data_IF_285875865779
#
_entry.id   IF_285875865779
#
_cell.length_a   1.000
_cell.length_b   1.000
_cell.length_c   1.000
_cell.angle_alpha   90.00
_cell.angle_beta   90.00
_cell.angle_gamma   90.00
#
_symmetry.space_group_name_H-M   'P 1'
#
loop_
_entity.id
_entity.type
_entity.pdbx_description
1 polymer ?
#
# COMPACT_ATOMS: atom_id res chain seq x y z
N UNK A 1 9.41 -31.73 1.64
CA UNK A 1 8.90 -31.86 0.34
C UNK A 1 7.27 -30.88 0.46
N UNK A 2 6.92 -30.12 -0.57
CA UNK A 2 6.22 -29.29 -0.50
C UNK A 2 5.40 -29.90 -1.59
N UNK A 3 4.15 -30.73 -1.61
CA UNK A 3 3.59 -31.27 -2.16
C UNK A 3 2.66 -30.67 -2.99
N UNK A 4 1.86 -29.18 -2.59
CA UNK A 4 1.07 -28.79 -2.71
C UNK A 4 1.66 -27.27 -3.79
N UNK A 5 1.19 -26.79 -4.31
CA UNK A 5 1.44 -25.33 -4.87
C UNK A 5 0.19 -24.75 -5.19
N UNK A 6 0.39 -23.24 -4.60
CA UNK A 6 -0.55 -21.99 -5.22
C UNK A 6 -0.12 -20.75 -5.96
N UNK A 7 -0.76 -20.81 -7.18
CA UNK A 7 -0.85 -19.38 -7.85
C UNK A 7 -1.68 -18.73 -7.79
N UNK A 8 -1.21 -17.98 -7.27
CA UNK A 8 -2.96 -16.79 -7.07
C UNK A 8 -2.96 -15.49 -6.79
N UNK A 9 -3.54 -14.45 -6.88
CA UNK A 9 -3.65 -13.26 -6.90
C UNK A 9 -4.66 -12.76 -5.57
N UNK A 10 -5.02 -13.64 -4.62
CA UNK A 10 -5.85 -13.84 -3.69
C UNK A 10 -5.23 -13.89 -2.43
N UNK A 11 -4.58 -13.00 -1.75
CA UNK A 11 -4.03 -13.26 -0.82
C UNK A 11 -4.47 -13.62 0.58
N UNK A 12 -6.41 -13.69 0.57
CA UNK A 12 -7.13 -14.42 1.38
C UNK A 12 -7.45 -15.57 1.16
N UNK A 13 -7.07 -16.15 -0.20
CA UNK A 13 -7.53 -17.29 -0.30
C UNK A 13 -6.29 -18.14 -0.06
N UNK A 14 -5.11 -17.65 -0.04
CA UNK A 14 -4.05 -18.20 0.35
C UNK A 14 -3.49 -18.09 1.62
N UNK A 15 -4.14 -17.06 2.10
CA UNK A 15 -4.06 -17.40 3.79
C UNK A 15 -5.26 -18.67 4.21
N UNK A 16 -5.86 -18.77 3.95
CA UNK A 16 -7.35 -19.39 4.51
C UNK A 16 -6.55 -20.98 3.61
N UNK A 17 -5.67 -21.51 2.49
CA UNK A 17 -4.86 -22.88 1.98
C UNK A 17 -4.12 -22.71 2.60
N UNK A 18 -2.84 -21.85 3.29
CA UNK A 18 -1.93 -22.03 4.71
C UNK A 18 -2.65 -22.34 5.86
N UNK A 19 -3.42 -21.82 5.87
CA UNK A 19 -3.87 -22.44 7.18
C UNK A 19 -4.27 -24.00 7.22
N UNK A 20 -5.04 -24.16 6.16
CA UNK A 20 -5.30 -25.49 6.28
C UNK A 20 -3.85 -26.55 5.85
N UNK A 21 -2.92 -26.18 5.10
CA UNK A 21 -1.86 -26.42 4.34
C UNK A 21 -0.45 -26.66 5.25
N UNK A 22 -0.37 -25.78 6.14
CA UNK A 22 0.78 -25.37 6.77
C UNK A 22 2.02 -24.79 5.49
N UNK A 23 2.78 -26.03 5.76
CA UNK A 23 4.30 -25.45 5.45
C UNK A 23 4.57 -26.36 4.71
N UNK A 24 3.50 -27.49 4.28
CA UNK A 24 3.08 -28.03 2.63
C UNK A 24 3.00 -27.40 1.78
N UNK A 25 2.53 -26.50 1.79
CA UNK A 25 2.27 -25.31 0.51
C UNK A 25 3.40 -24.31 -0.07
N UNK A 26 3.68 -24.67 -0.67
CA UNK A 26 4.94 -23.43 -1.66
C UNK A 26 3.55 -22.17 -2.44
N UNK A 27 3.46 -21.55 -2.22
CA UNK A 27 3.18 -19.86 -3.02
C UNK A 27 3.89 -19.41 -3.79
N UNK A 28 3.34 -19.02 -5.07
CA UNK A 28 3.92 -18.44 -6.01
C UNK A 28 2.86 -17.44 -6.36
N UNK A 29 3.07 -16.21 -6.20
CA UNK A 29 2.11 -14.77 -5.99
C UNK A 29 1.98 -14.34 -7.99
N UNK A 30 0.17 -14.60 -7.78
CA UNK A 30 -0.11 -14.10 -9.34
C UNK A 30 0.43 -13.16 -9.73
N UNK A 31 0.90 -11.97 -9.38
CA UNK A 31 1.54 -10.92 -10.25
C UNK A 31 2.32 -11.30 -10.76
N UNK A 32 3.63 -12.04 -10.76
CA UNK A 32 4.71 -12.88 -11.58
C UNK A 32 3.98 -13.06 -13.17
N UNK A 33 2.89 -13.52 -13.09
CA UNK A 33 2.61 -13.34 -14.28
C UNK A 33 2.26 -12.64 -15.49
N UNK A 34 2.69 -11.30 -14.94
CA UNK A 34 2.73 -9.89 -15.94
C UNK A 34 4.23 -9.85 -16.20
N UNK A 35 5.50 -10.69 -15.92
CA UNK A 35 6.52 -11.17 -16.60
C UNK A 35 6.50 -12.17 -17.32
N UNK A 36 5.20 -13.14 -17.74
CA UNK A 36 4.90 -14.17 -18.04
C UNK A 36 4.78 -15.31 -17.75
N UNK A 37 4.05 -16.34 -18.21
CA UNK A 37 3.94 -17.75 -17.48
C UNK A 37 5.57 -18.49 -17.02
N UNK A 38 6.60 -18.43 -17.79
CA UNK A 38 7.85 -18.96 -17.60
C UNK A 38 8.39 -18.16 -16.33
N UNK A 39 7.92 -16.86 -15.67
CA UNK A 39 8.31 -16.15 -14.56
C UNK A 39 7.65 -16.81 -13.32
N UNK A 40 6.53 -16.65 -13.27
CA UNK A 40 5.52 -18.04 -12.56
C UNK A 40 6.85 -19.27 -12.22
N UNK A 41 6.72 -19.85 -13.13
CA UNK A 41 6.85 -21.35 -13.11
C UNK A 41 8.31 -21.71 -13.16
N UNK A 42 9.31 -20.51 -13.52
CA UNK A 42 10.77 -20.81 -13.22
C UNK A 42 11.15 -20.64 -11.11
N UNK A 43 9.97 -19.97 -10.29
CA UNK A 43 9.92 -20.13 -8.66
C UNK A 43 9.69 -20.91 -8.73
N UNK A 44 8.75 -21.70 -8.93
CA UNK A 44 8.23 -23.14 -8.35
C UNK A 44 9.60 -24.15 -8.05
N UNK A 45 10.14 -24.12 -6.51
CA UNK A 45 10.76 -24.97 -5.88
C UNK A 45 10.14 -26.54 -5.54
N UNK A 46 11.22 -27.52 -5.89
CA UNK A 46 10.88 -28.37 -5.89
C UNK A 46 10.18 -29.37 -6.69
N UNK A 47 8.90 -30.05 -6.34
CA UNK A 47 8.56 -31.27 -7.35
C UNK A 47 7.04 -31.07 -6.69
N UNK A 48 5.98 -29.83 -6.94
CA UNK A 48 5.05 -30.34 -6.53
C UNK A 48 3.64 -31.44 -7.04
N UNK A 49 2.75 -31.57 -6.28
CA UNK A 49 2.25 -32.81 -7.17
C UNK A 49 1.08 -32.75 -6.77
N UNK A 50 0.27 -31.44 -6.63
CA UNK A 50 -1.47 -30.93 -6.99
C UNK A 50 -0.69 -29.13 -6.65
N UNK A 51 -1.15 -28.73 -8.11
CA UNK A 51 -1.27 -27.13 -7.94
C UNK A 51 -2.77 -26.55 -7.83
N UNK A 52 -3.09 -25.46 -7.56
CA UNK A 52 -4.11 -25.03 -7.35
C UNK A 52 -3.95 -23.66 -8.13
N UNK A 53 -4.43 -23.06 -9.15
CA UNK A 53 -4.47 -22.01 -10.42
C UNK A 53 -5.68 -21.23 -10.06
N UNK A 54 -5.54 -20.09 -9.29
CA UNK A 54 -6.32 -19.03 -9.37
C UNK A 54 -6.78 -18.83 -7.30
N UNK A 55 -7.82 -18.16 -7.20
CA UNK A 55 -8.62 -17.38 -7.92
C UNK A 55 -8.23 -16.11 -8.59
N UNK A 56 -9.07 -15.32 -9.45
CA UNK A 56 -8.28 -13.99 -10.09
C UNK A 56 -7.16 -14.46 -11.33
N UNK A 57 -7.49 -15.74 -11.73
CA UNK A 57 -6.09 -15.77 -12.92
C UNK A 57 -7.77 -15.95 -13.99
N UNK A 58 -7.19 -14.97 -15.36
CA UNK A 58 -7.99 -15.00 -16.60
C UNK A 58 -7.29 -16.43 -17.73
N UNK A 59 -8.25 -16.83 -18.54
CA UNK A 59 -8.04 -17.96 -19.08
C UNK A 59 -6.71 -18.26 -20.23
N UNK A 60 -6.40 -17.27 -20.71
CA UNK A 60 -5.01 -17.29 -21.27
C UNK A 60 -3.89 -17.47 -20.24
N UNK A 61 -3.82 -16.39 -19.00
CA UNK A 61 -2.96 -16.98 -17.90
C UNK A 61 -2.90 -18.39 -17.32
N UNK A 62 -4.47 -18.91 -17.27
CA UNK A 62 -4.57 -20.35 -16.45
C UNK A 62 -3.97 -21.42 -17.58
N UNK A 63 -4.26 -20.76 -18.65
CA UNK A 63 -3.83 -21.77 -20.12
C UNK A 63 -2.11 -21.77 -20.05
N UNK A 64 -1.80 -20.63 -20.18
CA UNK A 64 -0.42 -20.78 -20.54
C UNK A 64 0.51 -21.54 -19.06
N UNK A 65 0.11 -20.96 -18.10
CA UNK A 65 0.06 -21.58 -16.86
C UNK A 65 0.31 -23.50 -16.67
N UNK A 66 -1.17 -23.64 -17.12
CA UNK A 66 -1.44 -25.78 -17.25
C UNK A 66 -0.07 -25.93 -18.18
N UNK A 67 0.12 -24.74 -19.53
CA UNK A 67 0.88 -25.50 -20.37
C UNK A 67 2.53 -25.81 -20.18
N UNK A 68 3.04 -24.78 -19.20
CA UNK A 68 4.21 -24.86 -18.86
C UNK A 68 4.86 -25.52 -17.47
N UNK A 69 3.50 -25.64 -16.47
CA UNK A 69 3.45 -26.82 -15.59
C UNK A 69 3.69 -27.97 -15.88
N UNK A 70 2.45 -28.39 -17.04
CA UNK A 70 2.38 -29.76 -17.01
C UNK A 70 4.07 -29.98 -18.01
N UNK A 71 4.61 -29.21 -18.56
CA UNK A 71 5.92 -29.60 -19.44
C UNK A 71 6.56 -29.89 -18.49
N UNK A 72 6.97 -28.98 -17.14
CA UNK A 72 8.35 -29.06 -16.33
C UNK A 72 8.06 -30.15 -14.95
N UNK A 73 6.42 -30.84 -15.00
CA UNK A 73 6.03 -31.32 -14.29
C UNK A 73 4.57 -32.10 -14.45
N UNK A 74 4.93 -33.13 -15.20
CA UNK A 74 4.44 -34.14 -16.11
C UNK A 74 3.52 -34.69 -15.13
N UNK A 75 3.79 -35.50 -14.24
CA UNK A 75 2.87 -35.73 -13.50
C UNK A 75 1.74 -34.72 -12.12
N UNK A 76 1.94 -33.62 -12.36
CA UNK A 76 1.34 -32.53 -11.58
C UNK A 76 -0.02 -32.29 -11.52
N UNK A 77 -1.46 -32.93 -10.64
CA UNK A 77 -2.39 -32.56 -10.22
C UNK A 77 -2.89 -31.24 -10.74
N UNK A 78 -3.71 -30.96 -11.75
CA UNK A 78 -3.95 -29.66 -11.58
C UNK A 78 -5.43 -29.09 -11.66
N UNK A 79 -5.75 -28.23 -10.51
CA UNK A 79 -6.70 -27.56 -10.01
C UNK A 79 -7.00 -26.13 -9.96
N UNK A 80 -8.22 -26.04 -11.07
CA UNK A 80 -8.65 -24.63 -11.28
C UNK A 80 -9.39 -23.68 -10.20
N UNK A 81 -8.88 -22.67 -9.33
CA UNK A 81 -9.64 -22.09 -8.50
C UNK A 81 -10.87 -20.70 -9.08
N UNK A 82 -11.95 -21.20 -9.28
CA UNK A 82 -12.87 -19.94 -9.42
C UNK A 82 -14.22 -20.31 -9.59
N UNK A 83 -15.24 -19.17 -9.21
CA UNK A 83 -16.42 -19.08 -9.44
C UNK A 83 -16.94 -20.13 -10.39
N UNK A 84 -18.32 -20.98 -10.72
CA UNK A 84 -19.07 -21.44 -11.47
C UNK A 84 -19.58 -20.73 -12.27
N UNK A 85 -18.91 -20.50 -13.42
CA UNK A 85 -19.45 -19.96 -14.65
C UNK A 85 -20.02 -21.05 -15.73
N UNK A 86 -20.56 -20.35 -16.39
CA UNK A 86 -21.26 -21.44 -17.77
C UNK A 86 -20.23 -21.99 -18.78
N UNK A 87 -18.82 -21.38 -18.69
CA UNK A 87 -18.17 -21.54 -19.43
C UNK A 87 -16.57 -22.48 -18.88
N UNK A 88 -17.05 -22.82 -17.58
CA UNK A 88 -15.80 -23.74 -17.26
C UNK A 88 -16.17 -25.50 -17.30
N UNK A 89 -16.70 -25.98 -18.83
CA UNK A 89 -17.09 -27.11 -19.01
C UNK A 89 -16.20 -26.72 -20.08
N UNK A 90 -16.28 -26.05 -21.01
CA UNK A 90 -15.10 -26.06 -21.83
C UNK A 90 -13.65 -25.75 -21.70
N UNK A 91 -12.87 -25.24 -20.71
CA UNK A 91 -11.64 -24.68 -20.06
C UNK A 91 -11.34 -26.62 -19.56
N UNK A 92 -12.35 -27.25 -18.93
CA UNK A 92 -11.96 -28.55 -17.97
C UNK A 92 -11.55 -29.71 -19.70
N UNK A 93 -12.07 -29.71 -20.46
CA UNK A 93 -11.85 -30.32 -21.75
C UNK A 93 -10.47 -29.86 -22.08
N UNK A 94 -10.41 -28.72 -22.44
CA UNK A 94 -9.27 -27.84 -23.05
C UNK A 94 -7.88 -28.01 -22.47
N UNK A 95 -8.46 -27.93 -21.26
CA UNK A 95 -6.92 -27.48 -20.48
C UNK A 95 -6.41 -29.05 -19.55
N UNK A 96 -7.18 -29.99 -19.84
CA UNK A 96 -6.82 -31.14 -19.06
C UNK A 96 -6.87 -30.94 -17.56
N UNK A 97 -7.48 -30.66 -17.14
CA UNK A 97 -7.67 -30.10 -15.56
C UNK A 97 -8.51 -31.21 -14.83
N UNK A 98 -7.91 -31.69 -13.80
CA UNK A 98 -8.25 -32.97 -12.82
C UNK A 98 -9.27 -32.43 -12.08
N UNK A 99 -9.90 -31.58 -11.49
CA UNK A 99 -10.51 -30.77 -10.50
C UNK A 99 -11.15 -29.41 -10.78
N UNK A 100 -12.22 -28.40 -10.70
CA UNK A 100 -12.65 -27.16 -10.58
C UNK A 100 -13.00 -27.00 -9.02
N UNK A 101 -12.30 -26.04 -8.16
CA UNK A 101 -12.81 -25.49 -6.95
C UNK A 101 -13.63 -24.52 -7.38
N UNK A 102 -14.47 -24.28 -6.26
CA UNK A 102 -15.01 -22.64 -6.19
C UNK A 102 -14.28 -22.07 -4.81
N UNK A 103 -13.71 -20.60 -5.16
CA UNK A 103 -13.09 -20.11 -4.08
C UNK A 103 -13.80 -20.27 -2.74
N UNK A 104 -15.02 -19.94 -2.76
CA UNK A 104 -15.76 -19.82 -1.51
C UNK A 104 -16.14 -21.53 -0.88
N UNK A 105 -15.52 -22.60 -1.38
CA UNK A 105 -15.71 -23.65 -0.72
C UNK A 105 -15.09 -23.90 0.52
N UNK A 106 -16.31 -25.16 1.18
CA UNK A 106 -15.77 -24.79 2.58
C UNK A 106 -14.07 -25.55 2.74
N UNK A 107 -13.55 -26.02 3.92
CA UNK A 107 -12.56 -26.38 4.29
C UNK A 107 -12.25 -27.89 3.92
N UNK A 108 -13.62 -27.93 4.68
CA UNK A 108 -13.99 -29.57 4.45
C UNK A 108 -14.25 -29.82 2.96
N UNK A 109 -14.78 -29.21 2.37
CA UNK A 109 -14.91 -29.92 0.57
C UNK A 109 -13.65 -29.71 -0.27
N UNK A 110 -12.67 -28.57 0.41
CA UNK A 110 -11.49 -28.44 -0.62
C UNK A 110 -10.23 -30.18 0.34
N UNK A 111 -10.16 -30.09 1.34
CA UNK A 111 -9.50 -30.94 1.97
C UNK A 111 -9.87 -32.56 1.35
N UNK A 112 -11.32 -32.27 1.18
CA UNK A 112 -12.17 -33.67 -0.02
C UNK A 112 -11.25 -34.11 -1.05
N UNK A 113 -11.43 -32.80 -1.76
CA UNK A 113 -10.58 -32.56 -2.86
C UNK A 113 -9.34 -33.11 -3.26
N UNK A 114 -8.66 -32.83 -1.89
CA UNK A 114 -7.21 -32.90 -1.99
C UNK A 114 -6.69 -34.38 -1.77
N UNK A 115 -7.66 -34.76 -0.54
CA UNK A 115 -7.69 -36.17 -0.36
C UNK A 115 -7.99 -37.48 -1.81
N UNK A 116 -9.14 -36.95 -2.47
CA UNK A 116 -9.72 -37.64 -3.46
C UNK A 116 -8.49 -37.61 -4.47
N UNK A 117 -8.00 -36.01 -5.15
CA UNK A 117 -6.78 -36.08 -5.63
C UNK A 117 -5.32 -36.34 -5.75
N UNK A 118 -4.86 -36.60 -4.44
CA UNK A 118 -4.08 -37.11 -3.58
C UNK A 118 -3.96 -38.74 -3.85
N UNK A 119 -5.08 -39.85 -3.70
CA UNK A 119 -5.22 -41.22 -3.63
C UNK A 119 -5.24 -41.31 -5.68
N UNK A 120 -6.09 -40.43 -6.06
CA UNK A 120 -5.79 -40.55 -8.03
C UNK A 120 -4.28 -40.70 -8.25
N UNK A 121 -4.08 -39.96 -7.85
CA UNK A 121 -2.14 -39.56 -8.30
C UNK A 121 -1.34 -40.90 -7.84
N UNK A 122 -1.74 -41.27 -6.56
CA UNK A 122 -1.08 -42.30 -5.85
C UNK A 122 -1.58 -43.17 -7.22
N UNK A 123 -2.53 -44.13 -7.19
CA UNK A 123 -3.12 -44.89 -7.61
C UNK A 123 -2.32 -45.29 -9.41
N UNK A 124 -2.76 -44.00 -10.07
CA UNK A 124 -1.61 -43.96 -11.30
C UNK A 124 -0.58 -43.76 -11.14
N UNK A 125 0.47 -44.04 -10.42
CA UNK A 125 1.43 -43.90 -10.26
C UNK A 125 2.45 -42.69 -10.32
N UNK A 126 1.77 -41.61 -10.73
CA UNK A 126 2.27 -40.17 -10.41
C UNK A 126 2.92 -39.65 -9.29
N UNK A 127 2.45 -40.42 -8.04
CA UNK A 127 2.74 -39.78 -6.62
C UNK A 127 2.95 -41.06 -5.60
N UNK A 128 3.91 -40.55 -4.65
CA UNK A 128 3.94 -41.91 -3.53
C UNK A 128 3.05 -41.14 -2.37
N UNK A 129 2.82 -42.09 -1.35
CA UNK A 129 2.24 -41.96 0.00
C UNK A 129 3.04 -40.90 0.72
N UNK A 130 4.42 -40.92 0.81
CA UNK A 130 5.34 -39.97 1.43
C UNK A 130 5.65 -38.70 1.31
N UNK A 131 4.73 -38.25 -0.28
CA UNK A 131 4.78 -37.15 -0.85
C UNK A 131 3.46 -36.26 0.09
N UNK A 132 2.78 -36.67 0.62
CA UNK A 132 1.62 -36.17 1.50
C UNK A 132 1.61 -36.25 2.40
N UNK A 133 2.40 -37.13 3.14
CA UNK A 133 2.90 -37.25 4.70
C UNK A 133 3.53 -36.18 5.28
N UNK A 134 2.90 -35.88 6.62
CA UNK A 134 3.12 -34.38 7.02
C UNK A 134 4.42 -34.42 7.31
N UNK A 135 5.37 -33.37 7.22
CA UNK A 135 6.52 -33.18 7.83
C UNK A 135 6.57 -33.84 9.03
N UNK A 136 7.79 -34.35 9.61
CA UNK A 136 7.67 -34.82 10.55
C UNK A 136 7.90 -33.13 12.04
N UNK A 137 7.72 -33.18 13.18
CA UNK A 137 7.14 -31.89 13.86
C UNK A 137 8.63 -31.85 14.19
N UNK A 138 9.21 -31.00 13.79
CA UNK A 138 10.53 -30.57 14.39
C UNK A 138 10.27 -30.35 15.89
N UNK A 139 10.22 -30.77 16.93
CA UNK A 139 10.52 -30.79 18.30
C UNK A 139 11.41 -30.03 18.34
N UNK A 140 11.05 -28.76 19.05
CA UNK A 140 12.37 -27.57 19.31
C UNK A 140 12.70 -28.53 20.53
N UNK A 141 13.47 -29.27 20.57
CA UNK A 141 14.47 -29.59 22.16
C UNK A 141 14.59 -28.06 22.54
N UNK A 142 13.92 -28.03 23.86
CA UNK A 142 13.76 -26.97 24.69
C UNK A 142 15.58 -27.43 25.30
N UNK A 143 16.27 -26.82 24.98
CA UNK A 143 17.76 -27.33 25.79
C UNK A 143 17.48 -27.15 27.59
N UNK A 144 17.97 -28.44 27.51
CA UNK A 144 17.92 -28.88 28.99
C UNK A 144 18.54 -27.61 30.10
N UNK A 145 18.01 -27.37 31.08
CA UNK A 145 18.58 -26.47 31.91
C UNK A 145 20.08 -27.20 32.48
N UNK A 146 21.40 -26.39 31.97
CA UNK A 146 22.75 -27.03 32.08
C UNK A 146 22.36 -26.92 33.98
N UNK A 147 22.87 -27.71 34.91
CA UNK A 147 22.68 -27.63 35.57
C UNK A 147 24.06 -26.64 36.26
N UNK A 148 23.67 -25.55 36.83
CA UNK A 148 24.90 -25.25 37.68
C UNK A 148 25.70 -25.71 38.29
N UNK A 149 26.63 -25.63 38.18
CA UNK A 149 27.91 -26.42 38.77
C UNK A 149 28.04 -25.50 40.54
N UNK A 150 27.91 -25.80 41.72
CA UNK A 150 28.55 -25.50 43.20
C UNK A 150 29.65 -24.64 43.28
N UNK A 151 30.23 -24.21 41.76
CA UNK A 151 31.50 -23.31 41.39
C UNK A 151 30.66 -22.02 40.81
N UNK A 152 29.99 -21.98 40.27
CA UNK A 152 29.10 -20.81 39.83
C UNK A 152 28.02 -20.07 40.65
N UNK A 153 27.46 -20.74 42.17
CA UNK A 153 27.02 -19.91 43.45
C UNK A 153 28.08 -19.49 44.46
N UNK A 154 29.18 -19.27 44.11
CA UNK A 154 30.62 -18.70 44.89
C UNK A 154 30.41 -17.56 44.06
N UNK A 155 30.56 -16.89 42.95
CA UNK A 155 30.69 -15.75 42.24
C UNK A 155 29.47 -14.75 42.83
N UNK A 156 28.37 -14.85 43.90
CA UNK A 156 27.86 -14.16 43.76
C UNK A 156 27.66 -13.41 45.35
N UNK A 157 28.44 -13.93 45.52
CA UNK A 157 29.04 -13.23 47.37
C UNK A 157 29.87 -12.49 47.49
N UNK A 158 29.99 -10.91 46.96
CA UNK A 158 30.84 -10.17 47.35
C UNK A 158 30.70 -8.55 46.30
N UNK A 159 30.27 -7.96 47.17
CA UNK A 159 30.15 -6.80 47.18
C UNK A 159 28.72 -6.36 46.88
N UNK A 160 28.08 -5.78 47.65
CA UNK A 160 27.09 -4.81 48.13
C UNK A 160 27.50 -3.54 47.82
N UNK A 161 27.38 -3.16 46.26
CA UNK A 161 27.11 -1.78 46.24
C UNK A 161 25.84 -1.93 45.47
N UNK A 162 25.29 -1.10 46.30
CA UNK A 162 23.13 -0.88 46.19
C UNK A 162 23.83 0.29 45.00
N UNK A 163 23.82 -0.59 43.65
CA UNK A 163 23.39 0.34 42.25
C UNK A 163 21.82 -0.40 42.04
N UNK A 164 20.79 0.88 42.30
CA UNK A 164 19.71 0.59 42.72
C UNK A 164 18.80 0.19 41.10
N UNK A 165 18.41 -1.34 41.02
CA UNK A 165 17.37 -1.69 40.24
C UNK A 165 16.62 -0.77 39.14
N UNK A 166 16.85 0.30 39.20
CA UNK A 166 15.73 1.68 38.82
C UNK A 166 16.50 1.65 37.38
N UNK A 167 17.71 1.56 36.80
CA UNK A 167 18.71 1.89 35.98
C UNK A 167 17.65 1.33 34.75
N UNK A 168 17.43 -0.35 34.95
CA UNK A 168 17.20 -1.93 33.69
C UNK A 168 15.50 -1.33 33.61
N UNK A 169 14.45 -0.04 34.32
CA UNK A 169 13.09 -0.28 33.66
C UNK A 169 12.98 0.84 33.06
N UNK A 170 13.95 2.04 32.84
CA UNK A 170 13.66 3.36 31.41
C UNK A 170 13.29 2.71 30.39
N UNK A 171 11.96 1.97 29.92
CA UNK A 171 11.50 2.37 28.76
C UNK A 171 11.95 3.44 27.80
N UNK A 172 12.87 3.41 26.85
CA UNK A 172 13.10 4.49 26.09
C UNK A 172 12.12 5.68 26.45
N UNK A 173 12.53 7.00 26.26
CA UNK A 173 12.09 7.91 26.36
C UNK A 173 10.76 8.06 25.35
N UNK A 174 9.23 8.12 25.86
CA UNK A 174 8.37 7.78 24.89
C UNK A 174 8.60 9.53 24.26
N UNK A 175 8.89 9.51 23.02
CA UNK A 175 9.33 11.18 22.50
C UNK A 175 7.47 11.64 22.46
N UNK A 176 7.34 12.11 23.39
CA UNK A 176 6.35 12.80 23.55
C UNK A 176 5.99 13.41 22.38
N UNK A 177 6.01 13.85 20.79
CA UNK A 177 5.38 14.51 19.51
C UNK A 177 4.42 15.60 20.17
N UNK A 178 5.08 16.52 20.88
CA UNK A 178 4.07 18.08 20.59
C UNK A 178 3.22 18.70 19.31
N UNK A 179 1.93 18.56 18.95
CA UNK A 179 1.89 19.33 17.68
C UNK A 179 2.03 21.13 18.29
N UNK A 180 3.26 21.93 16.82
CA UNK A 180 3.11 22.99 17.37
C UNK A 180 1.76 23.93 17.23
N UNK A 181 1.45 24.50 18.05
CA UNK A 181 0.00 25.24 17.80
C UNK A 181 -0.33 25.98 16.73
N UNK A 182 -0.77 25.98 16.06
CA UNK A 182 -0.93 26.81 15.21
C UNK A 182 -1.28 27.93 15.39
N UNK A 183 -0.39 29.04 14.81
CA UNK A 183 0.00 30.71 15.29
C UNK A 183 -1.59 31.40 14.82
N UNK A 184 -1.67 32.28 15.96
CA UNK A 184 -2.78 32.78 15.72
C UNK A 184 -2.99 33.80 14.55
N UNK A 185 -3.81 33.66 13.63
CA UNK A 185 -4.14 33.90 12.56
C UNK A 185 -3.40 33.38 10.91
N UNK A 186 -3.02 31.90 11.28
CA UNK A 186 -2.37 30.94 10.28
C UNK A 186 -3.48 30.47 10.08
N UNK A 187 -3.99 29.99 8.58
CA UNK A 187 -5.48 29.45 8.72
C UNK A 187 -4.91 27.86 8.13
N UNK A 188 -5.38 26.90 8.61
CA UNK A 188 -5.02 25.51 8.06
C UNK A 188 -5.37 24.92 6.65
N UNK A 189 -4.44 25.12 5.63
CA UNK A 189 -4.33 24.18 4.48
C UNK A 189 -5.29 23.10 4.26
N UNK A 190 -6.20 22.63 3.73
CA UNK A 190 -6.86 21.33 3.71
C UNK A 190 -6.49 20.74 2.15
N UNK A 191 -5.98 19.76 1.54
CA UNK A 191 -5.94 19.12 0.45
C UNK A 191 -6.36 17.80 0.43
N UNK A 192 -7.20 17.95 -0.60
CA UNK A 192 -7.82 16.67 -1.30
C UNK A 192 -7.65 15.66 -2.30
N UNK A 193 -6.55 14.78 -2.17
CA UNK A 193 -5.87 14.25 -3.85
C UNK A 193 -6.67 13.08 -3.89
N UNK A 194 -7.29 13.58 -5.44
CA UNK A 194 -8.14 12.68 -6.62
C UNK A 194 -7.92 12.41 -7.72
N UNK A 195 -8.16 11.39 -8.05
CA UNK A 195 -8.03 10.83 -9.62
C UNK A 195 -9.25 9.83 -10.06
N UNK A 196 -9.58 10.00 -11.06
CA UNK A 196 -10.47 9.38 -11.68
C UNK A 196 -10.84 8.05 -11.92
N UNK A 197 -9.33 7.43 -11.63
CA UNK A 197 -9.39 5.84 -11.83
C UNK A 197 -8.07 5.58 -11.06
N UNK A 198 -7.72 4.32 -10.36
CA UNK A 198 -6.62 3.91 -9.76
C UNK A 198 -5.55 3.74 -10.40
N UNK A 199 -4.17 3.58 -9.71
CA UNK A 199 -3.15 3.60 -10.43
C UNK A 199 -2.50 4.92 -11.11
N UNK A 200 -3.06 6.00 -10.82
CA UNK A 200 -2.65 7.56 -11.49
C UNK A 200 -1.75 7.84 -10.38
N UNK A 201 -1.47 7.39 -9.27
CA UNK A 201 -0.55 7.39 -8.35
C UNK A 201 -0.91 8.83 -7.24
N UNK A 202 -2.18 9.12 -7.03
CA UNK A 202 -2.50 9.45 -5.85
C UNK A 202 -1.42 9.45 -4.69
N UNK A 203 -1.66 8.31 -3.81
CA UNK A 203 -1.01 8.23 -3.00
C UNK A 203 0.66 8.47 -2.66
N UNK A 204 1.12 8.52 -4.17
CA UNK A 204 2.78 8.56 -4.12
C UNK A 204 2.32 10.45 -3.87
N UNK A 205 1.41 11.12 -5.51
CA UNK A 205 1.67 12.22 -4.60
C UNK A 205 1.35 12.94 -3.35
N UNK A 206 0.59 12.01 -2.88
CA UNK A 206 0.01 12.84 -1.30
C UNK A 206 1.41 12.67 -0.10
N UNK A 207 1.59 11.19 -0.23
CA UNK A 207 2.92 10.76 0.81
C UNK A 207 4.37 12.44 0.38
N UNK A 208 4.56 12.43 -1.26
CA UNK A 208 5.60 13.30 -1.22
C UNK A 208 5.39 14.86 -1.06
N UNK A 209 4.05 15.35 -0.89
CA UNK A 209 3.47 16.73 -0.52
C UNK A 209 3.44 16.71 0.93
N UNK A 210 3.16 15.57 1.27
CA UNK A 210 3.31 16.01 2.68
C UNK A 210 4.28 15.71 3.25
N UNK A 211 5.42 14.89 2.86
CA UNK A 211 6.52 15.40 2.98
C UNK A 211 7.15 16.82 2.99
N UNK A 212 7.34 17.24 1.85
CA UNK A 212 7.97 18.36 1.15
C UNK A 212 7.25 19.46 1.89
N UNK A 213 5.99 19.51 2.72
CA UNK A 213 5.19 20.59 3.35
C UNK A 213 5.61 20.33 4.60
N UNK A 214 6.26 18.83 5.60
CA UNK A 214 6.72 18.76 6.61
C UNK A 214 8.49 19.47 6.63
N UNK A 215 9.02 19.36 5.44
CA UNK A 215 9.90 20.44 5.47
C UNK A 215 9.95 22.06 5.49
N UNK A 216 8.85 22.71 5.50
CA UNK A 216 8.31 23.78 6.10
C UNK A 216 7.95 23.77 7.27
N UNK A 217 6.93 23.11 7.37
CA UNK A 217 6.29 23.19 8.45
C UNK A 217 6.38 22.13 9.39
N UNK A 218 7.35 21.66 10.34
CA UNK A 218 7.65 20.19 10.89
C UNK A 218 6.33 20.04 11.75
N UNK A 219 6.34 18.98 11.96
CA UNK A 219 5.43 18.47 12.93
C UNK A 219 3.74 19.17 12.73
N UNK A 220 3.79 19.73 12.16
CA UNK A 220 2.62 20.36 11.57
C UNK A 220 1.66 19.81 10.15
N UNK A 221 2.27 18.60 9.85
CA UNK A 221 1.58 18.32 8.70
C UNK A 221 0.88 16.87 8.74
N UNK A 222 -0.75 16.46 8.61
CA UNK A 222 -0.84 15.27 8.68
C UNK A 222 -1.52 14.96 7.50
N UNK A 223 -1.05 13.57 7.25
CA UNK A 223 -1.61 13.01 6.12
C UNK A 223 -2.66 11.61 6.61
N UNK A 224 -3.88 11.92 5.82
CA UNK A 224 -5.11 10.74 5.76
C UNK A 224 -4.92 9.93 4.77
N UNK A 225 -4.98 8.78 4.97
CA UNK A 225 -5.39 7.74 4.21
C UNK A 225 -6.66 7.26 4.26
N UNK A 226 -7.76 8.14 3.32
CA UNK A 226 -8.96 7.76 3.49
C UNK A 226 -9.49 6.56 1.97
N UNK A 227 -8.12 6.21 1.36
CA UNK A 227 -8.55 5.14 0.57
C UNK A 227 -8.78 4.25 1.89
N UNK A 228 -10.34 4.20 1.95
CA UNK A 228 -10.69 2.77 2.96
C UNK A 228 -11.08 1.23 2.68
N UNK A 229 -10.78 1.22 1.36
CA UNK A 229 -10.54 -0.27 0.60
C UNK A 229 -9.19 -0.99 0.98
N UNK A 230 -8.32 -0.23 0.23
CA UNK A 230 -6.82 -0.50 -0.39
C UNK A 230 -5.66 0.64 -0.44
N UNK A 231 -6.37 1.39 1.11
CA UNK A 231 -5.22 2.21 1.35
C UNK A 231 -3.62 1.61 1.76
N UNK A 232 -3.05 2.70 1.37
CA UNK A 232 -1.58 1.60 0.80
C UNK A 232 0.05 2.54 1.76
N UNK A 233 -0.75 3.98 2.34
CA UNK A 233 0.45 4.70 3.04
C UNK A 233 1.41 4.36 3.71
N UNK A 234 0.76 3.66 4.97
CA UNK A 234 1.54 2.76 5.70
C UNK A 234 2.54 2.36 4.77
N UNK A 235 2.29 0.93 4.21
CA UNK A 235 3.14 -0.09 3.73
C UNK A 235 4.14 0.81 2.62
N UNK A 236 3.76 1.89 2.01
CA UNK A 236 4.73 2.60 0.95
C UNK A 236 5.47 3.53 1.94
N UNK A 237 5.41 3.91 3.43
CA UNK A 237 6.37 4.61 4.36
C UNK A 237 7.01 3.51 5.41
N UNK A 238 6.89 2.25 5.04
CA UNK A 238 7.10 1.05 6.19
C UNK A 238 6.79 1.44 7.33
N UNK A 239 5.37 2.33 8.10
CA UNK A 239 5.25 2.17 9.23
C UNK A 239 4.25 1.10 9.36
N UNK A 240 4.10 0.86 11.04
CA UNK A 240 3.58 -0.01 11.54
C UNK A 240 2.60 0.57 13.08
N UNK A 241 1.51 1.26 12.19
CA UNK A 241 0.53 1.65 12.63
C UNK A 241 -0.36 0.95 14.09
N UNK A 242 -0.09 1.49 15.12
CA UNK A 242 -0.89 0.62 16.34
C UNK A 242 -2.72 1.25 16.43
N UNK A 243 -3.06 2.51 15.77
CA UNK A 243 -4.01 3.05 15.36
C UNK A 243 -4.32 3.10 14.22
N UNK A 244 -6.04 3.32 13.75
CA UNK A 244 -6.13 3.13 12.22
C UNK A 244 -7.25 4.37 12.29
N UNK A 245 -7.66 4.97 10.79
CA UNK A 245 -8.85 5.85 10.71
C UNK A 245 -10.12 5.15 11.47
N UNK A 246 -10.14 4.31 11.91
CA UNK A 246 -11.01 3.38 12.63
C UNK A 246 -11.36 4.32 14.12
N UNK A 247 -10.46 4.38 14.38
CA UNK A 247 -10.31 4.92 15.94
C UNK A 247 -10.28 5.95 15.62
N UNK A 248 -9.40 6.80 14.86
CA UNK A 248 -9.05 8.62 14.60
C UNK A 248 -10.57 8.83 14.06
N UNK A 249 -11.45 8.64 13.76
CA UNK A 249 -12.95 9.24 13.47
C UNK A 249 -13.97 8.97 15.28
N UNK A 250 -13.34 8.07 15.52
CA UNK A 250 -14.24 7.71 16.80
C UNK A 250 -13.55 9.10 18.07
N UNK A 251 -11.87 8.78 17.61
CA UNK A 251 -11.70 9.92 18.88
C UNK A 251 -11.75 11.59 18.20
N UNK A 252 -12.27 11.80 17.03
CA UNK A 252 -12.36 12.96 16.55
C UNK A 252 -13.83 13.31 16.73
N UNK A 253 -14.87 12.48 17.45
CA UNK A 253 -16.19 12.69 17.70
C UNK A 253 -16.01 12.60 19.45
N UNK A 254 -14.80 12.67 19.86
CA UNK A 254 -15.03 12.74 21.69
C UNK A 254 -13.82 13.95 21.82
N UNK A 255 -12.56 13.84 21.88
CA UNK A 255 -11.66 15.00 21.93
C UNK A 255 -10.71 15.29 20.94
N UNK A 256 -9.80 16.28 20.93
CA UNK A 256 -8.49 16.75 20.51
C UNK A 256 -7.25 15.96 20.77
N UNK A 257 -7.58 15.34 22.28
CA UNK A 257 -5.97 14.97 23.23
C UNK A 257 -5.98 13.71 22.70
N UNK A 258 -7.41 12.80 22.46
CA UNK A 258 -7.58 11.55 22.05
C UNK A 258 -7.35 11.40 20.41
N UNK A 259 -7.81 11.82 20.03
CA UNK A 259 -7.42 12.18 18.59
C UNK A 259 -5.77 11.41 18.27
N UNK A 260 -4.66 12.83 18.97
CA UNK A 260 -3.47 12.69 19.08
C UNK A 260 -3.09 11.02 19.11
N UNK A 261 -3.92 10.24 20.03
CA UNK A 261 -3.11 8.78 19.97
C UNK A 261 -3.32 8.22 18.89
N UNK A 262 -4.45 8.54 17.76
CA UNK A 262 -4.60 7.98 17.00
C UNK A 262 -3.83 8.08 15.13
N UNK A 263 -2.90 8.81 15.76
CA UNK A 263 -1.89 9.33 14.95
C UNK A 263 -0.58 8.74 14.74
N UNK A 264 -0.03 8.17 13.79
CA UNK A 264 1.16 7.82 13.92
C UNK A 264 2.08 8.76 13.18
N UNK A 265 3.48 8.88 13.76
CA UNK A 265 4.35 9.67 14.07
C UNK A 265 5.51 9.55 11.99
N UNK A 266 5.75 10.21 11.62
CA UNK A 266 6.55 9.74 10.75
C UNK A 266 8.03 10.20 10.82
N UNK A 267 9.65 9.95 10.32
CA UNK A 267 10.35 10.41 10.53
C UNK A 267 10.88 11.89 9.98
N UNK A 268 10.21 12.15 9.17
CA UNK A 268 10.21 13.35 7.85
C UNK A 268 9.22 14.59 8.64
N UNK A 269 8.71 14.51 9.79
CA UNK A 269 8.25 15.49 10.96
C UNK A 269 7.02 15.58 10.59
N UNK A 270 6.05 14.63 9.62
CA UNK A 270 4.09 15.07 9.50
C UNK A 270 4.12 13.68 10.12
N UNK A 271 2.64 13.99 10.44
CA UNK A 271 2.01 12.80 11.26
C UNK A 271 1.14 11.96 9.96
N UNK A 272 0.85 10.14 10.40
CA UNK A 272 -0.11 9.92 9.60
C UNK A 272 -1.41 9.37 10.41
N UNK A 273 -2.77 9.32 9.87
CA UNK A 273 -4.09 8.62 10.10
C UNK A 273 -3.70 7.19 8.83
N UNK A 274 -3.65 6.26 9.42
CA UNK A 274 -3.34 4.92 8.68
C UNK A 274 -4.89 4.52 8.29
N UNK A 275 -4.94 4.36 7.00
CA UNK A 275 -6.15 3.69 6.66
C UNK A 275 -7.26 2.55 7.44
N UNK A 276 -8.34 2.21 7.17
CA UNK A 276 -8.81 1.09 7.99
C UNK A 276 -7.75 -0.69 7.69
N UNK A 277 -7.88 -1.45 8.07
CA UNK A 277 -6.65 -2.99 8.55
C UNK A 277 -7.41 -3.68 7.17
N UNK A 278 -8.85 -3.50 6.89
CA UNK A 278 -9.86 -4.29 6.29
C UNK A 278 -11.13 -3.33 5.95
N UNK A 279 -10.78 -3.89 4.67
CA UNK A 279 -12.74 -2.92 3.80
C UNK A 279 -13.60 -3.49 4.87
N UNK A 280 -14.02 -4.30 5.28
CA UNK A 280 -15.33 -4.25 6.54
C UNK A 280 -15.28 -3.49 7.44
N UNK A 281 -13.84 -3.16 7.83
CA UNK A 281 -13.31 -2.14 8.97
C UNK A 281 -13.42 -0.97 8.83
N UNK A 282 -13.20 -0.88 7.04
CA UNK A 282 -13.43 0.62 6.20
C UNK A 282 -14.61 0.78 6.21
N UNK A 283 -15.63 0.33 6.10
CA UNK A 283 -17.40 0.40 5.61
C UNK A 283 -17.96 0.91 7.02
N UNK A 284 -17.35 0.54 7.80
CA UNK A 284 -17.58 1.46 9.22
C UNK A 284 -17.60 2.74 9.37
N UNK A 285 -16.62 3.18 8.43
CA UNK A 285 -16.48 4.66 8.47
C UNK A 285 -17.23 5.89 7.44
N UNK A 286 -18.40 6.39 8.20
CA UNK A 286 -19.39 7.08 7.74
C UNK A 286 -18.58 7.98 6.72
N UNK A 287 -19.26 9.01 5.79
CA UNK A 287 -18.36 10.25 5.13
C UNK A 287 -18.61 11.27 5.70
N UNK A 288 -20.31 11.09 6.65
CA UNK A 288 -20.20 12.10 7.93
C UNK A 288 -18.77 12.38 8.68
N UNK A 289 -18.53 11.34 9.19
CA UNK A 289 -17.19 10.82 10.31
C UNK A 289 -15.95 10.84 10.02
N UNK A 290 -15.88 11.06 8.45
CA UNK A 290 -14.37 11.10 7.82
C UNK A 290 -14.98 12.80 7.98
N UNK A 291 -15.74 13.52 7.47
CA UNK A 291 -15.79 15.02 7.72
C UNK A 291 -15.44 15.74 8.91
N UNK A 292 -16.55 15.34 9.95
CA UNK A 292 -15.59 15.56 11.33
C UNK A 292 -14.09 15.50 11.65
N UNK A 293 -13.74 14.05 11.33
CA UNK A 293 -11.99 14.21 11.55
C UNK A 293 -11.20 14.96 10.52
N UNK A 294 -11.62 15.54 9.09
CA UNK A 294 -10.87 16.45 8.59
C UNK A 294 -11.15 17.68 9.41
N UNK A 295 -12.19 18.39 9.70
CA UNK A 295 -12.08 19.52 10.22
C UNK A 295 -11.49 19.81 11.72
N UNK A 296 -11.58 18.28 12.52
CA UNK A 296 -10.85 18.46 13.46
C UNK A 296 -9.46 18.52 13.34
N UNK A 297 -8.79 17.57 12.44
CA UNK A 297 -7.70 17.98 12.00
C UNK A 297 -6.68 19.00 11.95
N UNK A 298 -7.60 19.92 10.91
CA UNK A 298 -7.48 21.15 10.90
C UNK A 298 -7.78 22.30 11.96
N UNK A 299 -7.84 21.53 12.74
CA UNK A 299 -7.85 22.62 13.79
C UNK A 299 -6.52 22.71 14.96
N UNK A 300 -5.87 21.41 14.80
CA UNK A 300 -4.40 21.03 15.18
C UNK A 300 -3.24 21.40 14.10
N UNK A 301 -3.58 21.07 12.69
CA UNK A 301 -2.43 21.06 11.99
C UNK A 301 -2.41 22.43 10.83
N UNK A 302 -1.64 22.49 10.21
CA UNK A 302 -1.16 23.73 9.15
C UNK A 302 -1.77 23.17 7.84
N UNK A 303 -1.14 22.04 7.74
CA UNK A 303 -1.30 21.48 6.30
C UNK A 303 -2.14 20.08 6.90
N UNK A 304 -3.10 19.92 6.04
CA UNK A 304 -3.98 18.30 6.19
C UNK A 304 -4.13 17.66 4.69
N UNK A 305 -3.74 16.88 4.30
CA UNK A 305 -3.81 15.91 2.77
C UNK A 305 -4.94 15.17 3.42
N UNK A 306 -5.72 14.55 2.03
CA UNK A 306 -6.31 13.48 2.55
C UNK A 306 -5.94 12.74 0.52
N UNK A 307 -5.55 11.13 1.18
CA UNK A 307 -5.60 10.56 -0.08
C UNK A 307 -6.70 10.00 -0.30
N UNK A 308 -7.56 9.85 -1.14
CA UNK A 308 -8.75 9.62 -1.45
C UNK A 308 -9.01 8.22 -2.07
N UNK A 309 -9.74 7.53 -2.02
CA UNK A 309 -10.28 6.07 -3.20
C UNK A 309 -10.42 6.80 -4.44
N UNK A 310 -10.43 6.18 -5.43
CA UNK A 310 -10.24 6.32 -6.66
C UNK A 310 -11.89 7.07 -6.82
N UNK A 311 -12.12 7.69 -8.21
CA UNK A 311 -13.12 8.20 -8.63
C UNK A 311 -14.49 9.21 -7.14
N UNK A 312 -15.32 10.00 -7.94
CA UNK A 312 -15.80 10.60 -7.02
C UNK A 312 -16.99 9.96 -6.15
N UNK A 313 -16.78 8.34 -5.40
CA UNK A 313 -17.34 7.78 -4.42
C UNK A 313 -17.91 9.15 -3.11
N UNK A 314 -18.74 8.33 -2.24
CA UNK A 314 -19.04 9.55 -1.14
C UNK A 314 -18.09 10.47 -0.18
N UNK A 315 -17.07 9.14 0.09
CA UNK A 315 -15.98 9.98 0.85
C UNK A 315 -15.24 10.73 0.10
N UNK A 316 -15.10 10.69 -0.59
CA UNK A 316 -14.37 11.35 -2.14
C UNK A 316 -15.01 12.66 -2.07
N UNK A 317 -16.16 13.11 -2.43
CA UNK A 317 -17.09 13.91 -2.18
C UNK A 317 -17.15 15.09 -0.71
N UNK A 318 -17.04 14.12 0.16
CA UNK A 318 -17.10 14.89 1.86
C UNK A 318 -15.61 15.45 1.98
N UNK A 319 -14.95 14.73 1.19
CA UNK A 319 -13.35 15.27 1.33
C UNK A 319 -13.33 16.60 1.01
N UNK A 320 -13.96 17.05 -0.35
CA UNK A 320 -13.77 17.94 -1.73
C UNK A 320 -15.11 18.78 -0.46
N UNK A 321 -15.49 18.45 0.05
CA UNK A 321 -16.77 19.41 1.09
C UNK A 321 -16.02 20.45 2.15
N UNK A 322 -14.88 19.74 2.48
CA UNK A 322 -14.09 20.02 3.96
C UNK A 322 -12.63 20.43 4.08
N UNK A 323 -11.93 20.77 2.47
CA UNK A 323 -10.85 20.85 2.15
C UNK A 323 -10.82 22.04 1.42
N UNK A 324 -9.71 22.67 1.51
CA UNK A 324 -9.53 24.15 1.02
C UNK A 324 -8.93 24.15 -0.47
N UNK A 325 -8.39 23.37 -0.82
CA UNK A 325 -7.85 22.70 -1.97
C UNK A 325 -7.69 21.53 -2.66
N UNK A 326 -7.88 21.48 -4.18
CA UNK A 326 -7.52 19.86 -4.65
C UNK A 326 -6.67 19.79 -5.48
N UNK A 327 -5.93 18.54 -5.51
CA UNK A 327 -4.94 18.29 -6.33
C UNK A 327 -5.53 16.84 -7.03
N UNK A 328 -5.74 17.24 -9.03
CA UNK A 328 -6.34 16.18 -9.39
C UNK A 328 -5.19 15.71 -10.09
N UNK A 329 -5.20 14.48 -9.82
CA UNK A 329 -4.12 13.67 -10.34
C UNK A 329 -4.49 12.35 -11.57
N UNK A 330 -4.22 12.56 -12.37
CA UNK A 330 -4.28 11.96 -13.99
C UNK A 330 -2.90 11.37 -14.62
N UNK A 331 -2.88 10.38 -15.46
CA UNK A 331 -1.44 9.96 -16.32
C UNK A 331 -1.97 10.63 -17.65
N UNK A 332 -1.63 10.07 -18.18
CA UNK A 332 -1.21 10.33 -20.45
C UNK A 332 -2.31 9.46 -20.95
N UNK A 333 -2.67 9.05 -20.59
CA UNK A 333 -3.70 7.98 -21.07
C UNK A 333 -5.38 8.89 -21.35
N UNK A 334 -5.93 8.25 -22.57
CA UNK A 334 -7.30 9.05 -23.16
C UNK A 334 -8.02 8.45 -22.14
N UNK A 335 -8.35 7.79 -21.28
CA UNK A 335 -9.86 7.35 -20.30
C UNK A 335 -9.58 7.97 -19.32
N UNK A 336 -7.95 8.20 -18.55
CA UNK A 336 -7.94 8.97 -17.23
C UNK A 336 -8.20 10.25 -17.59
N UNK A 337 -7.76 11.27 -18.98
CA UNK A 337 -7.84 12.63 -19.16
C UNK A 337 -9.68 12.86 -19.48
N UNK A 338 -10.20 11.88 -19.74
CA UNK A 338 -11.54 12.13 -20.41
C UNK A 338 -12.52 11.49 -18.70
N UNK A 339 -11.59 10.71 -17.74
CA UNK A 339 -12.34 10.93 -16.22
C UNK A 339 -12.50 12.20 -15.67
N UNK A 340 -10.94 13.19 -15.94
CA UNK A 340 -10.96 13.62 -14.96
C UNK A 340 -11.86 15.10 -15.35
N UNK A 341 -12.24 15.13 -17.04
CA UNK A 341 -13.30 15.89 -17.41
C UNK A 341 -14.81 15.71 -16.69
N UNK A 342 -14.76 14.60 -16.43
CA UNK A 342 -15.92 14.59 -16.56
C UNK A 342 -16.52 14.45 -15.00
N UNK A 343 -15.09 14.37 -14.02
CA UNK A 343 -14.93 14.69 -12.59
C UNK A 343 -15.74 16.39 -12.84
N UNK A 344 -14.84 16.96 -13.39
CA UNK A 344 -15.12 18.05 -13.27
C UNK A 344 -16.27 19.09 -13.47
N UNK A 345 -16.87 18.33 -14.48
CA UNK A 345 -18.18 18.34 -15.10
C UNK A 345 -18.91 17.76 -13.72
N UNK A 346 -19.07 17.29 -12.82
CA UNK A 346 -19.83 16.98 -12.30
C UNK A 346 -19.86 17.65 -10.82
N UNK A 347 -18.53 17.96 -10.50
CA UNK A 347 -18.23 19.10 -9.23
C UNK A 347 -19.12 20.14 -9.70
N UNK A 348 -18.66 20.32 -10.68
CA UNK A 348 -19.08 21.83 -11.16
C UNK A 348 -20.81 21.53 -11.35
N UNK A 349 -21.66 21.09 -11.78
CA UNK A 349 -22.81 20.57 -11.71
C UNK A 349 -23.33 20.80 -10.25
N UNK A 350 -22.49 19.81 -9.14
CA UNK A 350 -22.98 19.84 -7.70
C UNK A 350 -22.46 20.91 -7.01
N UNK A 351 -22.01 21.88 -7.03
CA UNK A 351 -21.38 22.99 -6.42
C UNK A 351 -20.04 22.54 -5.72
N UNK A 352 -19.64 21.48 -6.22
CA UNK A 352 -18.34 20.66 -5.51
C UNK A 352 -17.11 21.29 -5.48
N UNK A 353 -16.81 21.87 -6.87
CA UNK A 353 -15.31 22.34 -7.48
C UNK A 353 -14.77 23.30 -6.99
N UNK A 354 -13.56 22.93 -6.03
CA UNK A 354 -13.09 23.26 -5.24
C UNK A 354 -12.53 24.39 -6.16
N UNK A 355 -12.23 26.29 -5.07
CA UNK A 355 -11.92 27.36 -5.60
C UNK A 355 -10.48 27.14 -5.99
N UNK A 356 -9.60 26.78 -4.93
CA UNK A 356 -8.13 26.63 -5.47
C UNK A 356 -7.67 25.04 -6.23
N UNK A 357 -7.36 24.86 -7.49
CA UNK A 357 -7.34 23.39 -7.60
C UNK A 357 -6.01 23.51 -8.62
N UNK A 358 -4.74 22.41 -8.00
CA UNK A 358 -3.88 21.79 -8.84
C UNK A 358 -3.99 20.69 -9.56
N UNK A 359 -3.84 21.10 -11.26
CA UNK A 359 -3.75 20.16 -11.69
C UNK A 359 -2.87 19.21 -12.31
N UNK A 360 -2.22 17.77 -11.71
CA UNK A 360 -0.77 16.94 -12.28
C UNK A 360 -1.38 16.19 -13.21
N UNK A 361 -0.48 15.81 -14.28
CA UNK A 361 -0.52 14.96 -15.42
C UNK A 361 0.83 14.05 -14.62
N UNK A 362 0.67 12.61 -14.46
CA UNK A 362 1.10 12.18 -13.59
C UNK A 362 2.19 11.00 -14.86
N UNK A 363 3.35 10.43 -14.67
CA UNK A 363 4.03 9.45 -15.47
C UNK A 363 3.64 9.79 -16.75
N UNK A 364 4.20 11.19 -17.26
CA UNK A 364 4.34 11.80 -18.12
C UNK A 364 5.26 11.19 -19.00
N UNK A 365 4.82 10.82 -20.22
CA UNK A 365 6.21 10.05 -21.24
C UNK A 365 5.89 10.82 -22.72
N UNK A 366 7.15 10.68 -23.80
CA UNK A 366 7.11 11.24 -24.68
C UNK A 366 6.45 10.47 -25.37
N UNK A 367 6.27 8.79 -25.49
CA UNK A 367 6.20 7.97 -26.06
C UNK A 367 4.61 7.60 -25.98
N UNK A 368 4.12 8.58 -25.28
CA UNK A 368 2.07 8.27 -25.19
C UNK A 368 1.56 8.51 -26.45
N UNK A 369 2.16 9.68 -27.41
CA UNK A 369 1.69 9.75 -28.73
C UNK A 369 1.38 11.23 -28.52
N UNK A 370 1.06 11.60 -27.07
CA UNK A 370 -0.05 12.70 -27.03
C UNK A 370 0.87 14.43 -26.55
N UNK A 371 0.72 15.40 -27.08
CA UNK A 371 1.19 16.81 -26.37
C UNK A 371 0.70 17.12 -25.25
N UNK A 372 0.92 17.87 -24.40
CA UNK A 372 0.73 18.46 -23.24
C UNK A 372 -0.56 19.48 -23.78
N UNK A 373 -0.29 19.86 -24.67
CA UNK A 373 -1.42 20.71 -25.25
C UNK A 373 -2.94 20.10 -26.02
N UNK A 374 -2.45 18.71 -26.42
CA UNK A 374 -3.43 17.65 -26.48
C UNK A 374 -4.16 17.25 -24.90
N UNK A 375 -3.33 17.02 -24.01
CA UNK A 375 -4.11 16.92 -23.11
C UNK A 375 -4.97 17.69 -22.21
N UNK A 376 -4.42 19.08 -21.77
CA UNK A 376 -5.33 20.29 -21.75
C UNK A 376 -6.49 20.13 -22.46
N UNK A 377 -6.43 20.20 -23.79
CA UNK A 377 -7.84 20.05 -24.37
C UNK A 377 -8.69 19.14 -24.44
N UNK A 378 -7.94 18.04 -23.74
CA UNK A 378 -9.37 16.88 -23.37
C UNK A 378 -9.73 17.15 -22.05
N UNK A 379 -8.81 17.25 -20.90
CA UNK A 379 -9.47 17.69 -19.96
C UNK A 379 -10.41 19.09 -20.03
N UNK A 380 -10.18 20.08 -20.48
CA UNK A 380 -10.42 21.01 -20.82
C UNK A 380 -9.94 22.08 -19.44
N UNK A 381 -9.00 22.06 -19.10
CA UNK A 381 -8.37 23.21 -17.77
C UNK A 381 -6.39 23.10 -18.28
N UNK A 382 -5.98 23.96 -17.73
CA UNK A 382 -4.06 23.83 -17.71
C UNK A 382 -3.95 22.87 -16.85
N UNK A 383 -2.78 22.39 -17.22
CA UNK A 383 -1.76 21.38 -16.21
C UNK A 383 -0.80 22.69 -15.37
N UNK A 384 -0.65 22.15 -14.20
CA UNK A 384 0.26 23.11 -13.19
C UNK A 384 0.99 22.41 -13.45
N UNK A 385 1.24 21.06 -13.28
CA UNK A 385 2.94 20.39 -12.78
C UNK A 385 2.40 19.06 -13.97
N UNK A 386 3.58 18.85 -14.54
CA UNK A 386 4.26 17.71 -15.44
C UNK A 386 5.04 16.68 -14.74
N UNK A 387 4.75 15.41 -14.09
CA UNK A 387 5.49 14.35 -13.00
C UNK A 387 5.86 13.51 -14.43
N UNK A 388 7.48 13.21 -14.75
CA UNK A 388 7.64 12.50 -15.71
C UNK A 388 7.51 10.88 -15.40
N UNK A 389 7.04 9.83 -16.07
CA UNK A 389 7.34 8.56 -15.40
C UNK A 389 8.77 8.50 -15.05
N UNK A 390 9.21 8.00 -13.97
CA UNK A 390 10.38 7.47 -13.09
C UNK A 390 10.52 6.22 -12.53
N UNK A 391 11.40 5.24 -12.39
CA UNK A 391 11.37 4.11 -12.29
C UNK A 391 11.91 4.27 -10.55
N UNK A 392 12.51 5.42 -9.94
CA UNK A 392 12.63 5.81 -8.98
C UNK A 392 11.41 5.79 -7.77
N UNK A 393 10.18 6.00 -8.25
CA UNK A 393 9.00 6.31 -7.81
C UNK A 393 8.89 5.08 -6.96
N UNK A 394 9.26 3.87 -7.83
CA UNK A 394 8.52 2.40 -7.41
C UNK A 394 9.78 1.79 -6.72
N UNK A 395 11.28 2.20 -6.83
CA UNK A 395 11.76 1.84 -5.77
C UNK A 395 11.55 2.47 -4.41
N UNK A 396 11.61 4.30 -4.72
CA UNK A 396 11.61 4.72 -3.35
C UNK A 396 10.30 4.14 -2.21
N UNK A 397 9.33 3.80 -3.27
CA UNK A 397 7.88 3.31 -1.90
C UNK A 397 8.49 1.89 -1.94
N UNK A 398 9.14 1.06 -2.07
CA UNK A 398 9.70 -0.30 -1.54
C UNK A 398 10.79 0.14 -1.14
N UNK A 399 11.16 1.08 -0.97
CA UNK A 399 12.35 1.67 0.74
C UNK A 399 11.02 1.92 1.86
N UNK A 400 10.14 2.76 1.53
CA UNK A 400 9.69 2.73 2.36
C UNK A 400 10.37 4.57 2.88
N UNK A 401 10.67 5.11 1.56
CA UNK A 401 10.91 6.65 1.72
C UNK A 401 10.55 7.75 0.88
N UNK A 402 10.17 8.06 1.20
CA UNK A 402 9.67 9.38 0.15
C UNK A 402 10.60 9.96 -0.96
N UNK A 403 10.02 9.38 -2.24
CA UNK A 403 11.06 9.87 -3.38
C UNK A 403 11.88 11.48 -3.47
N UNK A 404 10.80 12.30 -3.17
CA UNK A 404 11.78 13.93 -2.88
C UNK A 404 12.84 13.52 -1.86
N UNK A 405 12.82 12.45 -0.84
CA UNK A 405 14.31 12.67 -0.21
C UNK A 405 15.15 11.81 -0.50
N UNK A 406 14.36 10.35 -1.31
CA UNK A 406 15.40 8.77 -1.96
C UNK A 406 16.16 9.61 -2.86
N UNK A 407 15.53 10.18 -3.75
CA UNK A 407 16.12 10.60 -5.24
C UNK A 407 15.84 12.11 -5.27
N UNK A 408 16.68 12.92 -4.76
CA UNK A 408 16.02 14.47 -4.82
C UNK A 408 16.73 15.48 -6.50
N UNK A 409 17.44 14.57 -7.17
CA UNK A 409 17.89 14.80 -8.29
C UNK A 409 17.07 14.18 -9.65
N UNK A 410 15.87 13.25 -9.20
CA UNK A 410 15.05 12.68 -10.00
C UNK A 410 14.05 13.62 -10.46
N UNK A 411 13.78 13.51 -11.99
CA UNK A 411 12.87 14.49 -12.42
C UNK A 411 11.22 14.82 -12.10
N UNK A 412 11.09 13.39 -11.46
CA UNK A 412 9.76 13.23 -10.86
C UNK A 412 9.79 13.88 -9.60
N UNK A 413 11.03 13.85 -8.94
CA UNK A 413 10.86 14.53 -7.28
C UNK A 413 10.87 15.97 -7.38
N UNK A 414 12.08 16.52 -8.62
CA UNK A 414 11.73 18.01 -9.05
C UNK A 414 11.01 18.48 -9.63
N UNK A 415 9.43 17.52 -10.17
CA UNK A 415 7.64 18.43 -10.34
C UNK A 415 7.31 17.97 -9.47
N UNK A 416 7.09 17.21 -8.46
CA UNK A 416 6.68 17.32 -7.46
C UNK A 416 7.10 18.72 -6.39
N UNK A 417 8.37 18.61 -6.17
CA UNK A 417 8.74 19.45 -4.91
C UNK A 417 8.41 21.08 -5.92
N UNK A 418 8.05 21.31 -7.36
CA UNK A 418 7.64 22.59 -7.79
C UNK A 418 5.81 22.18 -7.80
N UNK A 419 5.52 21.42 -7.48
CA UNK A 419 3.75 21.40 -6.95
C UNK A 419 4.13 22.27 -5.42
N UNK A 420 5.05 21.39 -4.45
CA UNK A 420 5.11 21.92 -3.16
C UNK A 420 5.16 23.52 -2.81
N UNK A 421 6.29 23.99 -3.97
CA UNK A 421 6.19 25.44 -4.00
C UNK A 421 5.20 26.45 -4.41
N UNK A 422 4.50 25.58 -5.13
CA UNK A 422 3.06 26.58 -5.98
C UNK A 422 1.97 26.42 -4.27
N UNK A 423 1.97 25.19 -3.98
CA UNK A 423 1.32 25.43 -2.75
C UNK A 423 1.58 26.32 -1.42
N UNK A 424 2.74 26.19 -1.29
CA UNK A 424 3.08 26.68 -0.43
C UNK A 424 4.71 27.96 -0.67
N UNK A 425 3.85 28.88 -1.47
CA UNK A 425 5.11 29.91 -2.37
C UNK A 425 5.88 31.14 -0.84
N UNK A 426 5.24 30.84 0.12
CA UNK A 426 5.85 32.18 1.07
C UNK A 426 6.41 31.08 1.83
N UNK A 427 6.69 29.91 2.03
CA UNK A 427 8.21 29.28 2.12
C UNK A 427 9.41 29.31 2.18
N UNK A 428 9.16 29.26 0.72
CA UNK A 428 10.93 29.92 0.06
C UNK A 428 10.85 31.29 -0.41
N UNK A 429 11.42 32.32 0.27
CA UNK A 429 11.20 33.51 -0.33
C UNK A 429 12.05 33.82 -1.26
N UNK A 430 11.82 34.60 -2.41
CA UNK A 430 12.33 34.37 -3.57
C UNK A 430 13.52 35.20 -3.27
N UNK A 431 14.63 34.31 -3.79
CA UNK A 431 16.46 35.14 -3.55
C UNK A 431 16.24 36.08 -4.41
N UNK A 432 16.44 37.29 -3.69
CA UNK A 432 16.53 38.84 -4.64
C UNK A 432 17.31 38.69 -5.13
N UNK A 433 17.33 39.17 -6.66
CA UNK A 433 18.41 39.08 -7.48
C UNK A 433 19.77 40.19 -7.26
N UNK A 434 19.72 41.23 -5.95
CA UNK A 434 20.61 41.50 -5.43
C UNK A 434 21.88 40.96 -4.31
N UNK A 435 21.70 39.50 -4.25
CA UNK A 435 22.66 39.27 -3.30
C UNK A 435 23.50 38.26 -4.90
N UNK A 436 22.96 38.22 -5.70
CA UNK A 436 24.25 37.67 -7.03
C UNK A 436 25.43 38.73 -7.29
N UNK A 437 24.97 40.10 -7.34
CA UNK A 437 25.49 40.72 -7.58
C UNK A 437 26.75 41.15 -6.24
N UNK A 438 26.70 40.70 -5.48
CA UNK A 438 28.38 41.31 -4.21
C UNK A 438 29.36 39.74 -4.11
N UNK A 439 28.59 38.60 -4.74
CA UNK A 439 29.55 37.73 -4.88
C UNK A 439 30.64 37.88 -6.13
N UNK A 440 30.28 38.65 -6.93
CA UNK A 440 31.44 38.61 -7.96
C UNK A 440 32.40 39.75 -7.88
N UNK A 441 32.26 40.77 -7.00
CA UNK A 441 33.19 42.15 -7.00
C UNK A 441 34.01 41.82 -5.54
N UNK A 442 34.89 40.58 -5.26
CA UNK A 442 35.56 40.10 -4.15
C UNK A 442 36.84 40.00 -5.17
N UNK A 443 37.82 41.14 -5.11
CA UNK A 443 39.07 40.96 -5.93
C UNK A 443 40.03 39.52 -4.82
N UNK A 444 40.76 38.85 -5.52
CA UNK A 444 41.77 38.12 -5.45
C UNK A 444 42.72 38.26 -4.35
#
# INVERSE_FOLDING_TARGET
VTPFLLVSRSAEYESRLRTMLGERLAVVAGEFLTFGTAAVVGRVDGTPRIAFLGPVLNYEETRGLVEELTAKHPDLGLVVVREQRSDLEDWVDELALHAVLSPNASDETTLELINRLSRWLISNGKAEERDFDEPPVREFETPEPIPASDEDLLLLEGDEDHETFDELTQAPPVQEWAFPPLEAGVSSDAFAVVAPKGGQGKTTIAINLATGLAEIAPNSVVLVDADLQFGDITAALALDPTRTIVDAVAAAAVDELVLKTALTHHEDGFFVVASAPSPELGDQVSAVALGTLIERLRHSFRYVIVDTTPGLGEHTLVALEHVTDAVFVTNMGVPGLRGMRKEFELLTALGLMPSNRHIVVNQTDKLSGLTMRDVENIIGAPVDVEVPRSSAVLLSSNRGVPLIHDDVRDPAAKAIRSLVLRIAPEAFPKRSRIQRRRRSNEPE
#
